data_IF_912662590012
#
_entry.id   IF_912662590012
#
_cell.length_a   1.000
_cell.length_b   1.000
_cell.length_c   1.000
_cell.angle_alpha   90.00
_cell.angle_beta   90.00
_cell.angle_gamma   90.00
#
_symmetry.space_group_name_H-M   'P 1'
#
loop_
_entity.id
_entity.type
_entity.pdbx_description
1 polymer ?
#
# COMPACT_ATOMS: atom_id res chain seq x y z
N UNK A 1 0.83 -18.18 2.57
CA UNK A 1 -0.34 -17.43 3.44
C UNK A 1 -0.31 -16.74 4.30
N UNK A 2 -0.72 -15.35 3.92
CA UNK A 2 -0.50 -14.44 5.45
C UNK A 2 -0.85 -15.23 6.89
N UNK A 3 -0.46 -14.93 7.85
CA UNK A 3 -0.73 -15.42 9.26
C UNK A 3 -1.52 -14.39 9.43
N UNK A 4 -2.36 -15.24 10.51
CA UNK A 4 -3.94 -14.09 11.23
C UNK A 4 -3.59 -12.95 11.51
N UNK A 5 -1.92 -12.72 12.30
CA UNK A 5 -1.53 -11.63 12.81
C UNK A 5 -1.70 -10.17 11.58
N UNK A 6 -0.84 -11.04 10.34
CA UNK A 6 -0.71 -10.33 9.32
C UNK A 6 -2.13 -9.67 8.60
N UNK A 7 -3.04 -10.39 8.65
CA UNK A 7 -4.16 -9.73 8.09
C UNK A 7 -4.69 -9.18 9.20
N UNK A 8 -5.03 -8.95 10.22
CA UNK A 8 -5.04 -7.76 11.55
C UNK A 8 -4.79 -7.07 11.21
N UNK A 9 -3.06 -7.27 11.16
CA UNK A 9 -2.43 -6.01 10.65
C UNK A 9 -2.64 -5.00 9.23
N UNK A 10 -2.71 -6.10 8.40
CA UNK A 10 -3.24 -5.82 6.92
C UNK A 10 -4.71 -4.87 7.09
N UNK A 11 -5.46 -4.96 7.62
CA UNK A 11 -6.78 -4.06 8.07
C UNK A 11 -6.63 -3.36 8.88
N UNK A 12 -5.91 -2.96 9.90
CA UNK A 12 -5.73 -1.80 10.51
C UNK A 12 -4.88 -0.52 9.86
N UNK A 13 -3.80 -1.13 8.99
CA UNK A 13 -3.24 -0.03 7.72
C UNK A 13 -4.41 0.43 6.76
N UNK A 14 -4.85 -0.63 6.38
CA UNK A 14 -5.77 -0.11 5.30
C UNK A 14 -6.73 0.75 5.73
N UNK A 15 -7.81 0.65 6.80
CA UNK A 15 -8.82 1.56 7.84
C UNK A 15 -7.85 2.72 8.09
N UNK A 16 -6.62 2.78 8.67
CA UNK A 16 -5.59 3.82 8.98
C UNK A 16 -5.52 4.71 7.87
N UNK A 17 -4.97 4.24 6.76
CA UNK A 17 -4.09 4.90 5.66
C UNK A 17 -5.31 5.09 4.33
N UNK A 18 -6.16 4.26 4.24
CA UNK A 18 -7.08 4.65 3.36
C UNK A 18 -8.65 4.70 3.66
N UNK A 19 -9.13 3.97 4.85
CA UNK A 19 -10.54 4.55 5.33
C UNK A 19 -11.27 3.13 4.73
N UNK A 20 -10.89 2.32 3.50
CA UNK A 20 -11.42 1.48 3.33
C UNK A 20 -10.26 0.75 2.58
N UNK A 21 -10.73 -0.93 2.26
CA UNK A 21 -10.17 -1.70 1.08
C UNK A 21 -10.70 -1.48 -0.33
N UNK A 22 -11.42 -0.88 -0.74
CA UNK A 22 -11.54 -0.41 -1.96
C UNK A 22 -10.53 0.69 -2.47
N UNK A 23 -10.49 1.96 -1.34
CA UNK A 23 -9.53 2.72 -2.03
C UNK A 23 -7.91 2.50 -2.03
N UNK A 24 -7.85 1.49 -1.15
CA UNK A 24 -6.42 0.73 -1.58
C UNK A 24 -6.47 0.18 -2.62
N UNK A 25 -7.43 -1.06 -3.33
CA UNK A 25 -7.23 -1.07 -4.22
C UNK A 25 -7.52 0.01 -5.98
N UNK A 26 -8.14 1.61 -5.68
CA UNK A 26 -7.89 2.24 -6.45
C UNK A 26 -6.77 2.62 -6.56
N UNK A 27 -5.68 2.69 -5.38
CA UNK A 27 -4.30 3.06 -5.07
C UNK A 27 -3.51 2.27 -5.88
N UNK A 28 -3.85 1.43 -5.57
CA UNK A 28 -2.71 -0.03 -6.13
C UNK A 28 -3.16 -0.21 -8.27
N UNK A 29 -4.37 0.40 -8.51
CA UNK A 29 -4.14 0.21 -9.98
C UNK A 29 -3.52 1.53 -10.62
N UNK A 30 -3.71 2.84 -10.10
CA UNK A 30 -3.29 3.86 -9.87
C UNK A 30 -1.72 3.55 -10.36
N UNK A 31 -1.00 2.83 -9.05
CA UNK A 31 0.29 2.48 -9.27
C UNK A 31 0.90 1.85 -10.56
N UNK A 32 -0.11 0.72 -10.42
CA UNK A 32 0.17 -0.11 -12.09
C UNK A 32 0.20 0.47 -13.02
N UNK A 33 -0.87 1.53 -13.33
CA UNK A 33 -0.70 2.77 -14.04
C UNK A 33 0.36 3.11 -13.94
N UNK A 34 1.22 4.04 -13.14
CA UNK A 34 2.18 4.77 -13.26
C UNK A 34 3.07 3.98 -13.54
N UNK A 35 3.73 2.99 -12.91
CA UNK A 35 4.75 1.91 -13.00
C UNK A 35 4.89 1.57 -14.69
N UNK A 36 3.89 1.52 -15.40
CA UNK A 36 3.63 1.01 -16.98
C UNK A 36 4.09 2.40 -17.76
N UNK A 37 3.36 3.37 -17.30
CA UNK A 37 3.48 4.97 -18.29
C UNK A 37 4.41 5.91 -17.32
N UNK A 38 5.70 5.15 -16.68
CA UNK A 38 6.72 6.14 -16.06
C UNK A 38 7.43 7.38 -17.03
N UNK A 39 6.82 8.24 -17.23
CA UNK A 39 7.28 9.20 -18.38
C UNK A 39 7.59 10.65 -17.30
N UNK A 40 8.22 11.13 -17.72
CA UNK A 40 8.86 12.61 -16.82
C UNK A 40 8.18 13.50 -16.32
N UNK A 41 7.03 13.59 -17.21
CA UNK A 41 5.75 15.03 -17.33
C UNK A 41 4.72 14.26 -16.86
N UNK A 42 4.48 12.68 -16.71
CA UNK A 42 3.15 12.31 -16.81
C UNK A 42 2.95 12.52 -15.20
N UNK A 43 3.68 12.24 -14.27
CA UNK A 43 3.31 12.53 -12.54
C UNK A 43 4.07 13.39 -12.17
N UNK A 44 3.51 13.63 -11.13
CA UNK A 44 3.99 14.87 -10.05
C UNK A 44 5.01 14.03 -8.98
N UNK A 45 5.91 14.54 -8.29
CA UNK A 45 6.69 14.10 -7.54
C UNK A 45 6.04 13.78 -6.18
N UNK A 46 4.84 14.76 -6.13
CA UNK A 46 3.88 13.91 -4.83
C UNK A 46 2.69 12.88 -5.39
N UNK A 47 2.60 12.07 -6.41
CA UNK A 47 2.15 11.36 -6.73
C UNK A 47 3.11 9.73 -6.60
N UNK A 48 4.54 9.99 -7.27
CA UNK A 48 5.67 8.92 -7.25
C UNK A 48 5.69 8.92 -5.72
N UNK A 49 5.71 10.06 -4.70
CA UNK A 49 6.45 9.41 -2.95
C UNK A 49 4.86 8.91 -2.56
N UNK A 50 3.62 9.06 -2.67
CA UNK A 50 2.29 8.53 -2.17
C UNK A 50 2.21 6.84 -2.86
N UNK A 51 3.02 6.75 -4.12
CA UNK A 51 2.99 5.32 -4.30
C UNK A 51 4.09 4.57 -3.55
N UNK A 52 5.73 5.18 -3.21
CA UNK A 52 6.30 4.52 -2.80
C UNK A 52 5.85 3.82 -1.29
N UNK A 53 5.69 5.69 -0.79
CA UNK A 53 4.35 4.69 0.83
C UNK A 53 3.59 4.03 1.02
N UNK A 54 2.77 3.86 -0.31
CA UNK A 54 1.56 3.00 -0.57
C UNK A 54 2.90 0.95 -0.36
N UNK A 55 3.81 0.98 -0.92
CA UNK A 55 4.36 0.16 -0.96
C UNK A 55 5.57 -0.20 -0.13
N UNK A 56 6.11 0.58 0.14
CA UNK A 56 6.45 0.54 1.95
C UNK A 56 5.54 -0.05 2.62
N UNK A 57 4.07 0.54 2.95
CA UNK A 57 3.34 -0.11 3.86
C UNK A 57 3.03 -1.73 3.81
N UNK A 58 2.71 -1.59 2.74
CA UNK A 58 2.83 -3.55 2.65
C UNK A 58 4.04 -3.82 2.69
N UNK A 59 5.17 -3.69 2.46
CA UNK A 59 6.58 -4.61 3.06
C UNK A 59 6.14 -4.38 4.88
N UNK A 60 6.18 -3.21 5.00
CA UNK A 60 5.80 -3.64 6.65
C UNK A 60 4.88 -4.75 7.09
N UNK A 61 3.51 -4.72 6.81
CA UNK A 61 2.28 -5.62 6.97
C UNK A 61 3.14 -7.10 6.73
N UNK A 62 3.90 -7.24 5.66
CA UNK A 62 4.58 -8.56 4.75
C UNK A 62 5.34 -8.82 6.01
N UNK A 63 6.47 -7.78 6.06
CA UNK A 63 7.63 -8.23 7.14
C UNK A 63 7.10 -8.57 8.54
N UNK A 64 5.59 -8.22 9.13
CA UNK A 64 5.16 -8.11 10.41
C UNK A 64 5.08 -9.42 11.01
N UNK A 65 6.50 -9.84 12.18
CA UNK A 65 5.81 -11.43 12.50
C UNK A 65 5.39 -10.83 14.03
N UNK A 66 4.57 -10.97 14.11
CA UNK A 66 3.17 -10.70 15.01
C UNK A 66 4.27 -10.80 16.70
N UNK A 67 4.48 -10.17 17.32
CA UNK A 67 4.80 -10.12 18.74
C UNK A 67 3.98 -9.89 19.73
N UNK A 68 3.42 -10.65 20.06
CA UNK A 68 2.55 -11.32 21.34
C UNK A 68 1.65 -10.01 21.68
N UNK A 69 0.19 -10.55 21.79
CA UNK A 69 -0.60 -10.35 23.28
C UNK A 69 -1.20 -11.51 22.99
#
# INVERSE_FOLDING_TARGET
MLTSGQIAQLNLWIEDTYGSPERLIQRLNELIYMLHYLEEEVFTQHEIQGAVETLKGLGRVLNWCGTEL
#
